data_IF_525755144833
#
_entry.id   IF_525755144833
#
_cell.length_a   1.000
_cell.length_b   1.000
_cell.length_c   1.000
_cell.angle_alpha   90.00
_cell.angle_beta   90.00
_cell.angle_gamma   90.00
#
_symmetry.space_group_name_H-M   'P 1'
#
loop_
_entity.id
_entity.type
_entity.pdbx_description
1 polymer ?
#
# COMPACT_ATOMS: atom_id res chain seq x y z
N UNK A 1 -9.41 1.48 12.99
CA UNK A 1 -9.10 0.55 11.91
C UNK A 1 -7.83 1.05 11.24
N UNK A 2 -8.17 2.66 10.50
CA UNK A 2 -6.88 3.39 10.36
C UNK A 2 -5.65 3.15 10.96
N UNK A 3 -5.48 3.01 12.30
CA UNK A 3 -4.00 3.48 12.87
C UNK A 3 -3.29 2.46 13.27
N UNK A 4 -4.26 0.91 13.04
CA UNK A 4 -3.62 -0.57 13.17
C UNK A 4 -3.18 -0.83 11.45
N UNK A 5 -4.07 -0.56 10.58
CA UNK A 5 -3.37 -0.55 9.06
C UNK A 5 -2.11 0.32 9.02
N UNK A 6 -2.15 1.67 9.34
CA UNK A 6 -0.72 2.23 9.46
C UNK A 6 0.48 1.60 10.02
N UNK A 7 -0.06 1.35 11.86
CA UNK A 7 0.85 0.31 12.24
C UNK A 7 1.27 -0.75 11.20
N UNK A 8 0.47 -1.48 10.90
CA UNK A 8 0.85 -2.69 9.89
C UNK A 8 1.89 -2.20 8.86
N UNK A 9 1.28 -1.00 8.23
CA UNK A 9 2.39 -0.66 7.08
C UNK A 9 3.68 -0.31 7.71
N UNK A 10 3.83 0.50 8.77
CA UNK A 10 4.63 1.15 9.20
C UNK A 10 5.88 -0.13 9.74
N UNK A 11 5.60 -1.19 10.62
CA UNK A 11 6.02 -2.66 10.79
C UNK A 11 7.05 -3.17 9.59
N UNK A 12 6.45 -3.12 8.68
CA UNK A 12 6.37 -3.79 7.18
C UNK A 12 7.51 -2.91 6.66
N UNK A 13 7.57 -1.41 6.37
CA UNK A 13 8.55 -0.39 6.15
C UNK A 13 9.68 -0.39 6.78
N UNK A 14 9.80 -0.51 8.19
CA UNK A 14 10.77 -0.85 8.99
C UNK A 14 11.98 -1.60 8.95
N UNK A 15 11.40 -2.98 8.37
CA UNK A 15 12.15 -3.95 8.30
C UNK A 15 12.58 -3.62 6.86
N UNK A 16 11.95 -3.32 6.12
CA UNK A 16 11.91 -2.98 4.37
C UNK A 16 13.45 -1.93 4.55
N UNK A 17 13.69 -1.40 5.71
CA UNK A 17 14.87 -0.21 5.62
C UNK A 17 14.04 1.20 5.25
N UNK A 18 13.03 1.68 5.69
CA UNK A 18 11.97 2.55 5.15
C UNK A 18 11.77 3.62 6.11
N UNK A 19 11.69 5.01 5.85
CA UNK A 19 10.99 5.77 6.78
C UNK A 19 9.76 5.98 6.14
N UNK A 20 8.36 6.17 7.25
CA UNK A 20 7.30 6.30 7.00
C UNK A 20 6.67 7.83 7.28
N UNK A 21 6.16 8.61 6.63
CA UNK A 21 6.09 10.21 6.96
C UNK A 21 3.84 10.16 6.59
N UNK A 22 3.33 10.83 7.20
CA UNK A 22 1.84 11.32 6.82
C UNK A 22 2.28 12.30 6.47
N UNK A 23 1.56 12.78 5.25
CA UNK A 23 1.63 14.01 4.61
C UNK A 23 0.33 14.94 5.74
N UNK A 24 0.85 16.44 5.99
CA UNK A 24 -0.46 16.82 6.58
C UNK A 24 -1.29 17.19 6.25
N UNK A 25 -1.52 17.33 4.78
CA UNK A 25 -2.74 17.47 3.77
C UNK A 25 -2.62 16.45 2.74
N UNK A 26 -4.19 15.70 2.81
CA UNK A 26 -4.73 14.89 2.00
C UNK A 26 -4.89 15.35 1.02
N UNK A 27 -3.84 15.70 -0.05
CA UNK A 27 -3.96 16.65 -1.48
C UNK A 27 -3.33 14.86 -2.48
N UNK A 28 -4.50 14.08 -3.53
CA UNK A 28 -4.22 13.37 -4.37
C UNK A 28 -4.06 12.05 -4.05
N UNK A 29 -5.05 11.83 -2.38
CA UNK A 29 -5.09 10.56 -1.87
C UNK A 29 -4.02 9.79 -1.52
N UNK A 30 -2.85 10.72 -0.90
CA UNK A 30 -1.70 9.92 -0.28
C UNK A 30 -2.06 9.90 1.09
N UNK A 31 -1.87 8.91 1.88
CA UNK A 31 -2.33 8.51 3.29
C UNK A 31 -0.90 8.60 3.86
N UNK A 32 0.01 7.63 3.07
CA UNK A 32 1.55 7.43 3.99
C UNK A 32 2.68 7.76 2.77
N UNK A 33 3.71 8.36 3.18
CA UNK A 33 5.05 8.43 2.11
C UNK A 33 5.81 7.87 2.75
N UNK A 34 6.21 6.73 1.96
CA UNK A 34 7.61 5.48 2.20
C UNK A 34 8.92 6.18 1.69
N UNK A 35 9.94 6.33 2.20
CA UNK A 35 11.36 6.96 2.21
C UNK A 35 11.96 6.17 2.04
N UNK A 36 13.14 5.44 1.41
CA UNK A 36 14.33 4.36 1.63
C UNK A 36 15.65 5.48 0.89
N UNK A 37 16.44 5.55 1.79
CA UNK A 37 17.83 6.41 1.66
C UNK A 37 19.03 4.79 1.44
N UNK A 38 19.44 5.14 0.65
CA UNK A 38 20.45 4.40 0.48
C UNK A 38 21.98 4.57 -0.21
N UNK A 39 22.96 4.78 0.02
CA UNK A 39 24.17 4.77 -0.10
C UNK A 39 24.82 4.20 -1.49
N UNK A 40 25.66 4.80 -2.58
CA UNK A 40 26.08 4.07 -3.53
C UNK A 40 25.12 3.31 -4.76
N UNK A 41 23.73 3.74 -4.52
CA UNK A 41 23.00 3.66 -5.66
C UNK A 41 22.59 5.19 -6.64
N UNK A 42 22.12 4.44 -7.64
CA UNK A 42 21.55 5.97 -8.79
C UNK A 42 20.98 6.83 -7.89
N UNK A 43 19.53 6.33 -7.49
CA UNK A 43 18.84 7.52 -6.41
C UNK A 43 19.01 7.05 -5.25
N UNK A 44 19.70 8.24 -4.41
CA UNK A 44 20.00 7.94 -3.40
C UNK A 44 18.91 8.28 -2.09
N UNK A 45 18.06 9.25 -2.68
CA UNK A 45 16.75 9.07 -1.95
C UNK A 45 15.47 9.11 -2.74
N UNK A 46 14.99 7.42 -2.74
CA UNK A 46 13.79 7.17 -3.48
C UNK A 46 12.88 7.60 -2.61
N UNK A 47 11.28 7.54 -2.96
CA UNK A 47 9.81 8.26 -2.40
C UNK A 47 9.07 6.62 -3.13
N UNK A 48 8.17 6.28 -2.41
CA UNK A 48 6.58 5.98 -2.48
C UNK A 48 5.67 6.36 -2.02
N UNK A 49 4.70 6.83 -2.26
CA UNK A 49 3.72 7.35 -2.07
C UNK A 49 2.64 5.95 -1.95
N UNK A 50 1.97 5.91 -0.87
CA UNK A 50 0.73 5.20 -0.53
C UNK A 50 -0.65 5.59 -0.19
N UNK A 51 -1.61 4.95 -1.10
CA UNK A 51 -3.19 5.18 -0.69
C UNK A 51 -3.54 4.24 -0.02
N UNK A 52 -3.79 4.07 1.42
CA UNK A 52 -3.89 3.24 2.97
C UNK A 52 -5.29 2.94 2.50
N UNK A 53 -5.99 1.76 2.41
CA UNK A 53 -7.30 1.23 2.85
C UNK A 53 -7.10 0.12 3.62
N UNK A 54 -8.22 0.01 4.75
CA UNK A 54 -8.45 -1.31 5.24
C UNK A 54 -10.08 -1.68 5.40
N UNK A 55 -9.90 -3.29 5.38
CA UNK A 55 -11.50 -3.87 5.25
C UNK A 55 -11.44 -4.66 6.23
N UNK A 56 -12.74 -5.18 6.76
CA UNK A 56 -13.38 -5.94 7.60
C UNK A 56 -14.08 -7.12 6.41
N UNK A 57 -14.38 -6.70 5.80
CA UNK A 57 -15.15 -7.38 4.69
C UNK A 57 -14.68 -8.51 4.18
N UNK A 58 -15.43 -9.18 3.65
CA UNK A 58 -14.68 -10.61 3.06
C UNK A 58 -14.30 -10.36 1.63
N UNK A 59 -13.48 -9.75 1.38
CA UNK A 59 -12.76 -9.48 -0.13
C UNK A 59 -11.93 -10.44 -0.49
N UNK A 60 -11.16 -11.39 -0.04
CA UNK A 60 -10.48 -12.25 -0.18
C UNK A 60 -10.93 -13.60 -0.50
N UNK A 61 -10.83 -13.07 -2.41
CA UNK A 61 -11.05 -14.18 -3.45
C UNK A 61 -10.18 -15.39 -3.40
N UNK A 62 -10.54 -16.57 -4.29
CA UNK A 62 -8.82 -17.52 -4.30
C UNK A 62 -8.04 -16.79 -4.82
N UNK A 63 -8.05 -16.51 -5.49
CA UNK A 63 -6.63 -15.56 -6.42
C UNK A 63 -6.79 -14.45 -6.62
N UNK A 64 -7.64 -13.34 -6.23
CA UNK A 64 -7.68 -12.35 -5.93
C UNK A 64 -7.86 -11.67 -4.74
N UNK A 65 -7.96 -10.31 -4.28
CA UNK A 65 -8.60 -9.53 -3.81
C UNK A 65 -9.71 -8.21 -4.46
N UNK A 66 -10.78 -8.71 -4.24
CA UNK A 66 -11.68 -7.20 -4.55
C UNK A 66 -11.91 -6.40 -3.37
N UNK A 67 -11.72 -4.91 -3.98
CA UNK A 67 -11.70 -4.10 -3.39
C UNK A 67 -12.59 -2.61 -3.75
N UNK A 68 -13.46 -2.37 -3.38
CA UNK A 68 -14.68 -1.12 -3.60
C UNK A 68 -13.90 0.03 -3.62
N UNK A 69 -13.44 0.26 -4.37
CA UNK A 69 -12.35 1.98 -4.21
C UNK A 69 -13.34 2.87 -4.30
N UNK A 70 -13.38 4.01 -4.09
CA UNK A 70 -14.40 4.96 -4.50
C UNK A 70 -13.19 5.75 -5.78
N UNK A 71 -14.01 6.57 -6.52
CA UNK A 71 -13.75 6.88 -7.90
C UNK A 71 -12.74 7.90 -7.61
N UNK A 72 -12.97 8.99 -6.76
CA UNK A 72 -12.06 9.80 -6.62
C UNK A 72 -10.54 9.25 -6.36
N UNK A 73 -9.91 8.25 -5.14
CA UNK A 73 -9.00 7.79 -5.11
C UNK A 73 -8.18 6.74 -6.57
N UNK A 74 -9.52 6.60 -7.14
CA UNK A 74 -8.81 5.86 -8.34
C UNK A 74 -8.28 7.01 -9.18
N UNK A 75 -8.99 7.82 -9.71
CA UNK A 75 -8.73 8.55 -10.46
C UNK A 75 -7.25 9.63 -10.12
N UNK A 76 -7.12 9.83 -9.00
CA UNK A 76 -5.59 10.22 -8.44
C UNK A 76 -4.41 9.50 -8.37
N UNK A 77 -5.05 7.83 -8.40
CA UNK A 77 -3.55 7.22 -8.56
C UNK A 77 -3.37 6.65 -9.72
N UNK A 78 -4.11 6.85 -10.96
CA UNK A 78 -4.09 5.93 -12.24
C UNK A 78 -2.80 7.14 -12.96
N UNK A 79 -3.00 8.94 -13.15
CA UNK A 79 -2.25 9.35 -13.87
C UNK A 79 -0.78 9.02 -13.66
N UNK A 80 -0.19 8.95 -15.75
CA UNK A 80 1.35 8.69 -15.37
C UNK A 80 2.15 9.90 -15.28
N UNK A 81 1.63 11.13 -15.45
CA UNK A 81 2.28 12.62 -15.05
C UNK A 81 2.93 12.87 -13.73
N UNK A 82 3.05 12.30 -12.81
CA UNK A 82 3.38 12.32 -11.54
C UNK A 82 5.03 12.07 -11.24
N UNK A 83 5.31 12.83 -10.04
CA UNK A 83 7.05 13.08 -9.97
C UNK A 83 7.21 11.54 -9.20
N UNK A 84 6.88 11.14 -8.39
CA UNK A 84 6.64 10.12 -7.44
C UNK A 84 5.29 8.87 -7.61
N UNK A 85 6.17 7.84 -7.86
CA UNK A 85 4.92 6.54 -7.89
C UNK A 85 4.48 6.20 -6.68
N UNK A 86 3.20 5.96 -7.16
CA UNK A 86 1.78 5.44 -5.92
C UNK A 86 1.00 4.03 -6.19
N UNK A 87 1.09 3.88 -5.03
CA UNK A 87 0.58 2.58 -5.18
C UNK A 87 -0.97 2.51 -4.11
N UNK A 88 -1.76 1.44 -4.24
CA UNK A 88 -2.79 0.77 -3.51
C UNK A 88 -2.44 -0.06 -2.34
N UNK A 89 -2.37 0.24 -1.00
CA UNK A 89 -2.39 -0.76 -0.15
C UNK A 89 -3.73 -1.26 0.31
N UNK A 90 -3.88 -2.64 0.56
CA UNK A 90 -5.55 -2.59 1.14
C UNK A 90 -5.28 -4.03 2.54
N UNK A 91 -5.10 -3.05 3.29
CA UNK A 91 -4.95 -4.61 5.14
C UNK A 91 -6.49 -4.84 5.01
N UNK A 92 -6.03 -6.27 4.90
CA UNK A 92 -7.45 -6.77 5.40
C UNK A 92 -7.33 -7.17 7.07
N UNK A 93 -8.71 -6.89 7.44
CA UNK A 93 -8.74 -7.19 8.99
C UNK A 93 -9.52 -8.09 9.65
N UNK A 94 -9.51 -8.65 10.46
CA UNK A 94 -10.81 -9.27 11.10
C UNK A 94 -11.42 -8.39 11.51
N UNK A 95 -13.36 -8.69 11.19
CA UNK A 95 -14.75 -8.04 12.26
C UNK A 95 -14.09 -7.79 13.80
N UNK A 96 -13.47 -8.61 14.50
CA UNK A 96 -13.31 -8.63 15.78
C UNK A 96 -12.00 -8.05 15.98
N UNK A 97 -11.97 -6.68 16.92
CA UNK A 97 -10.74 -6.02 17.01
C UNK A 97 -9.70 -6.70 17.95
N UNK A 98 -10.44 -7.62 19.08
CA UNK A 98 -9.56 -8.40 19.97
C UNK A 98 -8.84 -9.70 19.26
N UNK A 99 -9.07 -9.66 17.76
CA UNK A 99 -8.14 -10.38 16.85
C UNK A 99 -7.46 -10.14 16.14
N UNK A 100 -7.06 -8.73 15.66
CA UNK A 100 -6.45 -8.29 15.24
C UNK A 100 -4.48 -8.53 15.63
N UNK A 101 -4.10 -8.59 17.32
CA UNK A 101 -3.11 -8.71 17.92
C UNK A 101 -2.59 -9.68 18.73
N UNK A 102 -1.91 -10.67 18.56
CA UNK A 102 -1.35 -11.11 19.36
C UNK A 102 0.46 -11.07 20.05
N UNK A 103 0.78 -11.01 21.41
CA UNK A 103 1.74 -10.57 21.84
C UNK A 103 2.35 -11.16 23.20
N UNK A 104 3.81 -12.21 23.09
CA UNK A 104 4.15 -12.64 24.11
C UNK A 104 5.40 -12.18 24.04
N UNK A 105 6.26 -12.57 25.21
CA UNK A 105 7.69 -12.10 25.52
C UNK A 105 8.66 -12.17 24.00
N UNK A 106 8.44 -13.36 23.04
CA UNK A 106 9.10 -13.14 22.57
C UNK A 106 8.78 -12.83 21.17
N UNK A 107 7.40 -12.93 20.65
CA UNK A 107 6.98 -11.95 19.30
C UNK A 107 5.51 -10.61 19.41
N UNK A 108 5.39 -10.38 18.26
CA UNK A 108 4.39 -9.15 18.71
C UNK A 108 3.49 -9.65 17.10
N UNK A 109 2.59 -10.27 16.50
CA UNK A 109 1.73 -11.14 15.61
C UNK A 109 0.83 -9.77 15.09
N UNK A 110 0.60 -9.52 13.96
CA UNK A 110 -0.50 -8.66 13.42
C UNK A 110 -0.77 -9.74 12.38
N UNK A 111 -2.07 -10.01 12.89
CA UNK A 111 -3.31 -10.46 12.04
C UNK A 111 -3.73 -10.13 11.07
N UNK A 112 -3.91 -10.92 9.91
CA UNK A 112 -4.26 -10.62 8.02
C UNK A 112 -3.06 -9.79 7.28
N UNK A 113 -3.51 -9.94 6.13
CA UNK A 113 -2.39 -9.59 5.69
C UNK A 113 -3.01 -7.80 4.34
N UNK A 114 -2.05 -7.36 4.20
CA UNK A 114 -1.68 -6.28 3.33
C UNK A 114 -1.66 -6.93 1.64
N UNK A 115 -2.46 -5.99 0.78
CA UNK A 115 -2.09 -6.35 -0.58
C UNK A 115 -1.99 -5.12 -1.12
N UNK A 116 -0.95 -5.07 -2.47
CA UNK A 116 -0.76 -3.86 -2.90
C UNK A 116 -1.03 -3.86 -4.37
N UNK A 117 -1.21 -2.90 -5.32
CA UNK A 117 -1.51 -2.69 -6.60
C UNK A 117 -1.22 -1.39 -6.96
N UNK A 118 -0.34 -0.98 -8.20
CA UNK A 118 -0.63 0.14 -9.08
C UNK A 118 -1.63 0.48 -9.72
N UNK A 119 -2.35 1.68 -9.79
CA UNK A 119 -3.31 1.61 -10.56
C UNK A 119 -2.78 2.75 -11.96
N UNK A 120 -1.52 2.58 -12.18
CA UNK A 120 -0.72 3.76 -13.08
C UNK A 120 -1.04 3.30 -14.82
N UNK A 121 -1.67 3.96 -15.54
CA UNK A 121 -1.88 3.98 -16.43
C UNK A 121 -3.43 2.65 -16.90
N UNK A 122 -4.05 2.72 -15.79
CA UNK A 122 -5.49 2.01 -15.65
C UNK A 122 -6.75 3.02 -16.63
N UNK A 123 -7.38 2.61 -17.49
CA UNK A 123 -7.83 3.00 -17.76
C UNK A 123 -9.18 4.03 -17.24
N UNK A 124 -9.70 5.06 -17.61
CA UNK A 124 -10.86 6.06 -17.17
C UNK A 124 -11.65 5.12 -17.02
N UNK A 125 -12.79 5.17 -16.41
CA UNK A 125 -13.95 4.50 -15.83
C UNK A 125 -15.40 5.67 -15.77
N UNK A 126 -15.95 5.18 -16.39
CA UNK A 126 -17.52 5.77 -16.14
C UNK A 126 -18.32 5.94 -14.80
N UNK A 127 -17.67 4.70 -14.07
CA UNK A 127 -18.31 4.29 -13.02
C UNK A 127 -18.61 5.96 -12.23
N UNK A 128 -19.77 6.56 -11.16
CA UNK A 128 -19.54 7.76 -10.41
C UNK A 128 -19.34 7.72 -9.12
N UNK A 129 -19.33 5.97 -8.58
CA UNK A 129 -18.83 6.83 -7.31
C UNK A 129 -18.28 5.94 -6.74
N UNK A 130 -18.08 4.89 -7.29
CA UNK A 130 -16.84 3.25 -6.72
C UNK A 130 -16.57 2.74 -8.21
N UNK A 131 -15.51 1.77 -8.06
CA UNK A 131 -15.02 1.04 -8.95
C UNK A 131 -13.96 -0.33 -8.26
N UNK A 132 -14.66 -1.59 -8.45
CA UNK A 132 -13.86 -2.50 -8.31
C UNK A 132 -12.40 -2.99 -8.74
N UNK A 133 -11.25 -2.85 -7.30
CA UNK A 133 -9.83 -3.33 -7.85
C UNK A 133 -9.65 -4.64 -7.76
N UNK A 134 -9.34 -5.52 -8.45
CA UNK A 134 -9.34 -6.74 -8.20
C UNK A 134 -7.35 -6.91 -8.13
N UNK A 135 -6.95 -6.91 -6.90
CA UNK A 135 -5.49 -7.33 -6.41
C UNK A 135 -5.14 -9.04 -6.77
N UNK A 136 -4.26 -9.27 -7.50
CA UNK A 136 -3.64 -10.59 -7.56
C UNK A 136 -3.47 -10.84 -5.71
N UNK A 137 -3.44 -11.97 -5.25
CA UNK A 137 -3.12 -12.45 -4.11
C UNK A 137 -1.91 -13.01 -3.75
N UNK A 138 -1.17 -12.78 -4.74
CA UNK A 138 1.08 -12.75 -4.74
C UNK A 138 1.36 -11.80 -4.89
N UNK A 139 0.53 -10.42 -5.12
CA UNK A 139 0.70 -9.39 -4.37
C UNK A 139 0.56 -8.85 -3.19
N UNK A 140 1.67 -9.65 -2.16
CA UNK A 140 1.53 -9.36 -1.04
C UNK A 140 2.52 -7.78 -0.44
N UNK A 141 1.68 -7.11 0.29
CA UNK A 141 2.46 -5.83 0.93
C UNK A 141 3.32 -6.67 2.23
N UNK A 142 4.79 -6.80 1.58
CA UNK A 142 5.90 -6.83 2.39
C UNK A 142 6.94 -6.40 2.75
N UNK A 143 7.97 -6.83 3.13
CA UNK A 143 9.21 -6.16 3.45
C UNK A 143 9.85 -6.61 1.60
N UNK A 144 9.73 -7.93 1.11
CA UNK A 144 10.11 -8.39 0.18
C UNK A 144 9.69 -7.72 -1.33
N UNK A 145 8.33 -7.62 -0.87
CA UNK A 145 7.58 -6.77 -1.71
C UNK A 145 7.96 -5.32 -2.31
N UNK A 146 8.11 -4.47 -0.91
CA UNK A 146 9.15 -3.28 -0.65
C UNK A 146 10.53 -2.96 -1.36
N UNK A 147 11.15 -4.19 -1.30
CA UNK A 147 12.58 -4.25 -1.86
C UNK A 147 12.64 -4.12 -3.66
N UNK A 148 11.52 -5.19 -3.70
CA UNK A 148 11.38 -5.12 -5.32
C UNK A 148 10.80 -3.95 -5.58
N UNK A 149 10.00 -3.14 -5.44
CA UNK A 149 9.63 -1.91 -6.07
C UNK A 149 10.60 -0.92 -6.01
N UNK A 150 11.24 -0.54 -4.70
CA UNK A 150 12.34 0.28 -4.73
C UNK A 150 13.72 -0.41 -5.45
N UNK A 151 14.03 -1.45 -6.17
CA UNK A 151 15.07 -1.99 -6.92
C UNK A 151 14.14 -1.41 -8.31
N UNK A 152 12.83 -1.33 -8.62
CA UNK A 152 12.82 -1.89 -9.60
C UNK A 152 12.33 0.50 -9.75
N UNK A 153 12.27 0.80 -9.12
CA UNK A 153 12.22 2.50 -9.14
C UNK A 153 13.86 2.74 -9.46
N UNK A 154 14.87 2.06 -8.94
CA UNK A 154 16.27 2.97 -8.78
C UNK A 154 16.75 2.21 -10.43
N UNK A 155 16.04 1.58 -11.44
CA UNK A 155 16.02 0.82 -12.81
C UNK A 155 15.29 1.48 -13.56
N UNK A 156 14.80 2.92 -12.78
CA UNK A 156 13.63 3.70 -14.19
C UNK A 156 11.94 2.95 -14.32
N UNK A 157 12.00 1.56 -13.88
CA UNK A 157 10.95 0.98 -13.96
C UNK A 157 9.75 1.17 -12.55
N UNK A 158 8.90 2.31 -13.40
CA UNK A 158 7.65 2.28 -12.56
C UNK A 158 6.73 1.42 -12.01
N UNK A 159 6.09 1.15 -11.09
CA UNK A 159 4.90 0.03 -10.38
C UNK A 159 3.38 0.23 -11.03
#
# INVERSE_FOLDING_TARGET
MQDFSSAYVRAISAVAGCSVTKPDVDDDSIDLILKRRREGTKIRSQQLDIQLKSTYTDCVKTDHVAYSLKIKNYNDLRPINVAVARVLVIVTMNPEAGNWLDHTEDNLSLFKCGYWISLREKPQVTNKSDVTIRIPRTQVFDASSLHRIFENLENGVIP
#
